data_IF_967765236392
#
_entry.id   IF_967765236392
#
_cell.length_a   1.000
_cell.length_b   1.000
_cell.length_c   1.000
_cell.angle_alpha   90.00
_cell.angle_beta   90.00
_cell.angle_gamma   90.00
#
_symmetry.space_group_name_H-M   'P 1'
#
loop_
_entity.id
_entity.type
_entity.pdbx_description
1 polymer ?
#
# COMPACT_ATOMS: atom_id res chain seq x y z
N UNK A 1 2.45 -70.79 27.26
CA UNK A 1 3.71 -70.19 27.61
C UNK A 1 4.49 -69.18 26.00
N UNK A 2 4.79 -68.02 26.24
CA UNK A 2 5.48 -67.28 25.57
C UNK A 2 6.48 -67.58 25.25
N UNK A 3 7.50 -67.52 24.30
CA UNK A 3 8.65 -67.95 23.82
C UNK A 3 9.15 -66.29 23.83
N UNK A 4 9.81 -65.52 24.13
CA UNK A 4 11.01 -64.35 24.23
C UNK A 4 12.53 -64.97 23.72
N UNK A 5 12.91 -64.50 22.52
CA UNK A 5 14.05 -64.43 22.45
C UNK A 5 14.38 -63.49 21.76
N UNK A 6 14.62 -62.13 21.85
CA UNK A 6 16.03 -61.59 22.37
C UNK A 6 16.50 -60.57 21.14
N UNK A 7 16.32 -59.05 21.53
CA UNK A 7 16.70 -57.76 20.43
C UNK A 7 18.40 -57.82 20.86
N UNK A 8 19.15 -58.05 19.57
CA UNK A 8 20.35 -58.00 19.63
C UNK A 8 20.93 -57.60 17.99
N UNK A 9 21.09 -56.68 18.07
CA UNK A 9 21.54 -55.79 16.06
C UNK A 9 22.25 -54.71 16.61
N UNK A 10 23.51 -54.54 17.41
CA UNK A 10 24.10 -52.81 17.48
C UNK A 10 25.06 -53.26 17.08
N UNK A 11 25.46 -52.87 15.87
CA UNK A 11 26.87 -52.00 15.28
C UNK A 11 27.03 -51.67 14.23
N UNK A 12 26.93 -50.29 14.52
CA UNK A 12 28.00 -49.15 14.15
C UNK A 12 28.86 -48.90 12.97
N UNK A 13 28.67 -48.07 12.34
CA UNK A 13 29.34 -47.07 11.54
C UNK A 13 28.62 -45.98 11.05
N UNK A 14 28.51 -44.94 12.43
CA UNK A 14 29.49 -43.76 12.05
C UNK A 14 29.12 -43.27 11.00
N UNK A 15 28.96 -41.68 11.21
CA UNK A 15 29.33 -40.50 10.69
C UNK A 15 29.15 -39.95 9.27
N UNK A 16 28.13 -39.30 9.27
CA UNK A 16 27.90 -38.20 8.22
C UNK A 16 26.51 -37.15 8.50
N UNK A 17 27.48 -36.44 9.01
CA UNK A 17 26.78 -34.76 8.76
C UNK A 17 25.32 -34.56 8.96
N UNK A 18 24.76 -34.71 9.81
CA UNK A 18 24.78 -33.36 10.97
C UNK A 18 24.19 -32.19 9.80
N UNK A 19 22.58 -31.70 10.02
CA UNK A 19 22.15 -30.79 9.17
C UNK A 19 21.87 -30.83 7.91
N UNK A 20 20.76 -31.36 7.14
CA UNK A 20 19.88 -31.22 6.28
C UNK A 20 18.97 -30.98 6.69
N UNK A 21 18.38 -30.40 7.38
CA UNK A 21 17.67 -29.46 7.95
C UNK A 21 17.84 -28.48 7.17
N UNK A 22 17.48 -28.23 5.88
CA UNK A 22 17.32 -27.49 4.54
C UNK A 22 16.76 -25.93 5.78
N UNK A 23 17.72 -25.08 6.53
CA UNK A 23 17.11 -23.61 6.82
C UNK A 23 16.29 -23.00 5.74
N UNK A 24 15.39 -23.56 5.24
CA UNK A 24 14.19 -21.82 4.53
C UNK A 24 14.48 -21.14 5.55
N UNK A 25 15.68 -21.02 6.55
CA UNK A 25 15.73 -20.05 7.45
C UNK A 25 16.11 -18.15 6.86
N UNK A 26 15.19 -17.69 6.39
CA UNK A 26 15.40 -16.59 5.83
C UNK A 26 16.23 -16.88 4.83
N UNK A 27 16.00 -16.65 3.51
CA UNK A 27 16.52 -15.73 2.43
C UNK A 27 16.04 -14.51 2.33
N UNK A 28 16.48 -13.87 3.20
CA UNK A 28 16.24 -12.34 3.22
C UNK A 28 16.29 -12.07 1.91
N UNK A 29 15.18 -11.47 0.74
CA UNK A 29 15.67 -11.07 -0.38
C UNK A 29 15.40 -9.37 -0.14
N UNK A 30 16.39 -9.31 0.17
CA UNK A 30 16.89 -7.67 0.05
C UNK A 30 16.43 -7.05 -1.21
N UNK A 31 15.06 -7.26 -1.68
CA UNK A 31 14.57 -6.41 -2.65
C UNK A 31 14.87 -4.49 -2.01
N UNK A 32 15.16 -3.52 -2.92
CA UNK A 32 14.60 -2.02 -2.62
C UNK A 32 13.75 -2.18 -4.11
N UNK A 33 12.32 -1.63 -2.80
CA UNK A 33 11.32 -1.50 -3.87
C UNK A 33 10.85 -0.54 -3.67
N UNK A 34 10.79 0.72 -4.72
CA UNK A 34 10.67 1.88 -4.88
C UNK A 34 9.42 2.16 -5.65
N UNK A 35 8.02 2.51 -5.20
CA UNK A 35 7.17 3.19 -5.65
C UNK A 35 7.43 4.65 -6.15
N UNK A 36 7.48 5.47 -7.32
CA UNK A 36 7.47 6.51 -7.52
C UNK A 36 6.00 7.20 -8.11
N UNK A 37 5.85 8.19 -6.89
CA UNK A 37 4.42 8.83 -7.80
C UNK A 37 5.21 10.62 -8.03
N UNK A 38 5.52 10.93 -9.24
CA UNK A 38 6.07 12.23 -8.91
C UNK A 38 4.44 12.96 -9.26
N UNK A 39 4.38 14.21 -7.90
CA UNK A 39 3.47 15.25 -8.01
C UNK A 39 4.68 16.66 -8.64
N UNK A 40 4.52 17.45 -9.30
CA UNK A 40 5.25 18.74 -9.52
C UNK A 40 4.93 19.45 -8.69
N UNK A 41 5.14 19.72 -7.74
CA UNK A 41 5.16 21.17 -6.21
C UNK A 41 5.19 22.43 -7.19
N UNK A 42 3.40 22.76 -7.27
CA UNK A 42 3.08 24.24 -7.23
C UNK A 42 2.25 24.85 -6.44
N UNK A 43 2.14 25.99 -4.98
CA UNK A 43 1.05 26.14 -4.20
C UNK A 43 0.33 26.44 -4.82
N UNK A 44 0.24 27.41 -6.11
CA UNK A 44 -0.76 27.71 -6.78
C UNK A 44 -1.44 26.85 -7.74
N UNK A 45 -1.12 25.27 -7.65
CA UNK A 45 -1.84 24.14 -8.07
C UNK A 45 -3.22 24.50 -8.23
N UNK A 46 -4.11 24.07 -9.16
CA UNK A 46 -5.86 23.99 -8.58
C UNK A 46 -6.03 22.50 -7.70
N UNK A 47 -5.07 21.87 -7.66
CA UNK A 47 -5.32 20.34 -7.16
C UNK A 47 -3.94 20.38 -6.26
N UNK A 48 -3.93 20.70 -5.03
CA UNK A 48 -2.64 20.24 -4.28
C UNK A 48 -2.87 18.78 -3.54
N UNK A 49 -1.31 17.74 -3.55
CA UNK A 49 -1.38 16.50 -2.81
C UNK A 49 -0.55 17.24 -1.76
N UNK A 50 -0.73 16.71 -0.55
CA UNK A 50 0.50 17.31 0.44
C UNK A 50 0.21 15.79 1.44
N UNK A 51 1.66 15.94 1.90
CA UNK A 51 1.63 14.65 3.56
C UNK A 51 0.97 15.45 4.54
N UNK A 52 -0.12 14.71 5.43
CA UNK A 52 -0.62 14.80 6.47
C UNK A 52 0.41 15.07 7.51
N UNK A 53 0.88 15.94 7.88
CA UNK A 53 2.02 15.59 9.54
C UNK A 53 1.21 15.59 10.84
N UNK A 54 0.05 15.10 10.71
CA UNK A 54 -0.47 14.84 11.89
C UNK A 54 -0.25 13.46 11.80
N UNK A 55 -0.29 12.51 10.39
CA UNK A 55 -0.81 11.17 10.32
C UNK A 55 0.44 10.26 10.86
N UNK A 56 0.18 9.55 11.65
CA UNK A 56 1.49 8.58 12.12
C UNK A 56 1.92 8.05 11.13
N UNK A 57 3.32 7.81 10.97
CA UNK A 57 3.60 6.96 10.02
C UNK A 57 4.06 7.21 8.27
N UNK A 58 2.77 8.52 8.02
CA UNK A 58 2.97 9.34 6.67
C UNK A 58 4.70 9.67 6.54
N UNK A 59 5.49 10.03 7.09
CA UNK A 59 6.91 10.20 7.09
C UNK A 59 7.26 9.37 6.32
N UNK A 60 7.61 8.12 6.62
CA UNK A 60 8.04 6.70 6.17
C UNK A 60 7.87 5.96 4.68
N UNK A 61 6.35 6.81 4.34
CA UNK A 61 5.81 6.76 3.21
C UNK A 61 5.90 7.54 2.08
N UNK A 62 5.81 8.87 2.55
CA UNK A 62 5.50 9.93 1.57
C UNK A 62 6.77 10.92 1.94
N UNK A 63 7.08 11.15 0.71
CA UNK A 63 8.30 11.95 0.97
C UNK A 63 8.42 13.25 0.37
N UNK A 64 8.48 14.26 1.08
CA UNK A 64 8.04 15.99 0.72
C UNK A 64 9.65 16.35 0.45
N UNK A 65 9.56 17.32 -0.26
CA UNK A 65 10.84 18.30 0.14
C UNK A 65 10.13 19.41 1.22
N UNK A 66 10.72 20.77 1.16
CA UNK A 66 11.53 21.77 2.10
C UNK A 66 9.91 22.33 2.13
N UNK A 67 8.83 22.19 1.45
CA UNK A 67 7.16 22.85 1.04
C UNK A 67 6.28 21.65 1.24
N UNK A 68 6.81 21.19 2.08
CA UNK A 68 5.77 19.45 2.19
C UNK A 68 4.39 19.19 1.63
N UNK A 69 4.80 19.50 -0.28
CA UNK A 69 4.39 18.97 -1.60
C UNK A 69 5.04 17.55 -1.62
N UNK A 70 3.80 16.86 -1.66
CA UNK A 70 4.45 15.16 -1.69
C UNK A 70 4.76 15.06 -3.33
N UNK A 71 6.36 14.70 -3.28
CA UNK A 71 7.45 14.16 -3.94
C UNK A 71 7.14 12.77 -4.66
N UNK A 72 7.28 11.82 -3.79
CA UNK A 72 7.08 10.08 -3.73
C UNK A 72 6.21 9.74 -2.72
N UNK A 73 5.77 8.79 -2.88
CA UNK A 73 5.19 7.78 -2.54
C UNK A 73 5.73 6.36 -2.34
N UNK A 74 6.43 6.14 -1.34
CA UNK A 74 7.33 5.07 -1.15
C UNK A 74 6.96 4.03 -0.24
N UNK A 75 6.79 3.07 -0.81
CA UNK A 75 6.26 1.75 -0.11
C UNK A 75 7.19 0.67 0.10
N UNK A 76 8.03 0.42 1.35
CA UNK A 76 8.91 -0.41 1.48
C UNK A 76 8.40 -1.76 2.00
N UNK A 77 8.37 -2.72 0.96
CA UNK A 77 7.91 -4.43 1.99
C UNK A 77 9.40 -5.18 3.31
N UNK A 78 10.32 -4.23 3.58
CA UNK A 78 11.08 -4.33 4.55
C UNK A 78 10.65 -3.60 5.46
N UNK A 79 10.11 -2.41 5.39
CA UNK A 79 9.31 -1.17 6.80
C UNK A 79 8.28 -2.27 7.08
N UNK A 80 7.39 -3.29 6.12
CA UNK A 80 6.61 -4.08 6.31
C UNK A 80 6.39 -5.31 7.41
N UNK A 81 5.53 -5.37 7.80
CA UNK A 81 5.45 -7.12 7.95
C UNK A 81 4.79 -7.76 7.00
N UNK A 82 5.54 -8.74 6.42
CA UNK A 82 4.80 -9.63 5.85
C UNK A 82 3.62 -10.29 6.59
N UNK A 83 3.04 -11.19 5.91
CA UNK A 83 1.75 -11.47 6.02
C UNK A 83 0.55 -10.62 6.77
N UNK A 84 0.89 -9.03 6.50
CA UNK A 84 -0.08 -8.40 7.40
C UNK A 84 -0.85 -7.49 6.42
N UNK A 85 -1.53 -7.09 7.03
CA UNK A 85 -2.40 -5.51 6.49
C UNK A 85 -2.23 -4.83 7.22
N UNK A 86 -1.49 -3.26 7.15
CA UNK A 86 -0.82 -2.18 7.73
C UNK A 86 -1.63 -1.23 6.56
N UNK A 87 -2.25 -0.38 8.03
CA UNK A 87 -2.91 1.05 7.48
C UNK A 87 -2.75 2.23 8.10
N UNK A 88 -2.12 2.84 6.94
CA UNK A 88 -1.46 4.39 7.18
C UNK A 88 -2.46 5.05 7.48
N UNK A 89 -3.44 5.70 8.30
CA UNK A 89 -4.48 6.77 8.07
C UNK A 89 -4.23 8.27 8.12
N UNK A 90 -5.25 8.33 6.88
CA UNK A 90 -5.32 10.07 6.99
C UNK A 90 -3.56 10.12 6.26
N UNK A 91 -3.05 9.64 5.69
CA UNK A 91 -1.84 9.64 5.01
C UNK A 91 -1.07 10.83 4.04
N UNK A 92 -2.12 10.82 3.10
CA UNK A 92 -2.29 11.65 2.01
C UNK A 92 -3.74 12.63 2.03
N UNK A 93 -3.27 13.97 1.60
CA UNK A 93 -3.89 14.91 1.54
C UNK A 93 -4.26 15.46 0.58
N UNK A 94 -5.68 15.41 -0.05
CA UNK A 94 -5.79 16.25 -1.71
C UNK A 94 -6.79 17.50 -1.30
N UNK A 95 -6.66 18.49 -1.64
CA UNK A 95 -7.01 19.53 -2.08
C UNK A 95 -7.38 20.38 -3.02
N UNK A 96 -8.40 20.37 -3.41
CA UNK A 96 -8.88 21.43 -4.00
C UNK A 96 -9.01 22.84 -4.36
N UNK A 97 -8.04 23.50 -4.84
CA UNK A 97 -7.58 24.92 -4.44
C UNK A 97 -8.48 25.89 -5.70
N UNK A 98 -9.16 25.44 -6.20
CA UNK A 98 -9.33 25.84 -7.35
C UNK A 98 -10.48 27.13 -6.84
N UNK A 99 -11.26 27.65 -6.08
CA UNK A 99 -12.13 28.28 -5.54
C UNK A 99 -11.68 29.59 -4.90
N UNK A 100 -10.21 29.05 -4.38
CA UNK A 100 -9.14 30.59 -4.00
C UNK A 100 -8.92 31.23 -4.75
N UNK A 101 -8.02 30.71 -6.26
CA UNK A 101 -8.14 31.13 -7.42
C UNK A 101 -8.93 32.18 -8.11
N UNK A 102 -10.42 31.94 -7.88
CA UNK A 102 -11.41 32.22 -8.50
C UNK A 102 -12.24 31.72 -9.54
N UNK A 103 -11.93 30.66 -9.88
CA UNK A 103 -11.93 29.69 -11.05
C UNK A 103 -13.11 28.50 -10.31
N UNK A 104 -13.70 28.66 -9.24
CA UNK A 104 -14.36 27.58 -8.62
C UNK A 104 -14.83 26.12 -9.47
N UNK A 105 -14.14 25.14 -9.12
CA UNK A 105 -14.20 23.70 -10.29
C UNK A 105 -14.62 22.86 -9.28
N UNK A 106 -15.70 22.08 -9.16
CA UNK A 106 -16.03 21.05 -8.80
C UNK A 106 -15.15 19.45 -9.31
N UNK A 107 -14.28 18.87 -8.97
CA UNK A 107 -13.80 17.89 -9.24
C UNK A 107 -14.19 16.61 -8.31
N UNK A 108 -14.34 15.38 -9.59
CA UNK A 108 -14.39 14.01 -9.09
C UNK A 108 -12.72 13.39 -9.06
N UNK A 109 -11.84 12.87 -7.94
CA UNK A 109 -10.92 12.20 -7.44
C UNK A 109 -11.25 10.69 -7.53
N UNK A 110 -10.47 10.25 -8.22
CA UNK A 110 -10.51 8.62 -7.95
C UNK A 110 -8.83 8.24 -8.36
N UNK A 111 -8.46 6.94 -7.83
CA UNK A 111 -6.90 6.45 -8.37
C UNK A 111 -7.57 5.54 -9.52
N UNK A 112 -6.70 5.06 -10.61
CA UNK A 112 -6.70 4.14 -11.26
C UNK A 112 -6.30 2.76 -10.59
N UNK A 113 -7.59 1.90 -11.20
CA UNK A 113 -7.20 0.44 -10.95
C UNK A 113 -6.04 -0.19 -11.54
N UNK A 114 -5.33 -1.14 -11.19
CA UNK A 114 -4.63 -2.11 -11.45
C UNK A 114 -4.97 -3.56 -11.18
N UNK A 115 -4.15 -4.56 -11.85
CA UNK A 115 -4.04 -5.75 -10.93
C UNK A 115 -3.95 -6.00 -9.26
N UNK A 116 -2.77 -5.02 -8.53
CA UNK A 116 -2.64 -5.00 -7.39
C UNK A 116 -2.99 -3.43 -7.01
N UNK A 117 -3.49 -2.63 -7.35
CA UNK A 117 -4.15 -1.27 -6.89
C UNK A 117 -4.98 -1.71 -6.81
N UNK A 118 -5.88 -1.83 -5.89
CA UNK A 118 -7.75 -1.72 -5.68
C UNK A 118 -8.03 -2.86 -4.73
N UNK A 119 -9.43 -3.35 -4.93
CA UNK A 119 -10.55 -4.18 -3.95
C UNK A 119 -10.75 -5.21 -4.18
N UNK A 120 -10.25 -5.90 -5.56
CA UNK A 120 -10.35 -7.16 -6.25
C UNK A 120 -9.27 -8.52 -5.18
N UNK A 121 -9.70 -9.48 -5.24
CA UNK A 121 -8.85 -10.63 -5.27
C UNK A 121 -7.48 -10.16 -5.31
N UNK A 122 -6.48 -10.18 -4.92
CA UNK A 122 -5.63 -10.26 -5.11
C UNK A 122 -4.42 -8.12 -4.86
N UNK A 123 -5.86 -7.37 -4.73
CA UNK A 123 -5.02 -5.99 -4.43
C UNK A 123 -4.13 -5.22 -2.91
N UNK A 124 -3.18 -5.40 -3.60
CA UNK A 124 -2.34 -5.54 -2.43
C UNK A 124 -2.34 -3.75 -2.03
N UNK A 125 -2.24 -2.97 -2.72
CA UNK A 125 -2.94 -1.54 -2.36
C UNK A 125 -3.85 -0.93 -2.31
N UNK A 126 -4.70 -0.09 -1.40
CA UNK A 126 -5.90 0.48 -1.27
C UNK A 126 -6.02 2.38 -0.96
N UNK A 127 -6.62 2.44 -1.37
CA UNK A 127 -7.00 4.23 -0.98
C UNK A 127 -8.07 4.24 -0.82
N UNK A 128 -8.20 4.77 0.52
CA UNK A 128 -9.46 4.66 0.96
C UNK A 128 -9.70 6.59 1.88
N UNK A 129 -10.96 7.03 1.62
CA UNK A 129 -11.31 8.01 2.09
C UNK A 129 -12.36 7.38 3.22
N UNK A 130 -12.82 8.68 4.52
CA UNK A 130 -14.39 8.65 4.87
C UNK A 130 -14.94 8.89 4.21
N UNK A 131 -15.92 7.83 4.37
CA UNK A 131 -18.10 8.14 4.49
C UNK A 131 -18.84 8.47 5.45
N UNK A 132 -17.99 9.10 6.23
CA UNK A 132 -18.42 10.16 7.47
C UNK A 132 -19.64 9.32 8.20
N UNK A 133 -19.18 7.36 8.09
CA UNK A 133 -19.95 6.56 9.14
C UNK A 133 -18.75 6.04 9.47
N UNK A 134 -17.70 6.22 10.21
CA UNK A 134 -16.59 5.59 10.99
C UNK A 134 -16.37 4.48 10.13
N UNK A 135 -16.15 4.78 8.68
CA UNK A 135 -15.80 3.63 7.94
C UNK A 135 -15.03 4.35 6.94
N UNK A 136 -14.04 3.71 6.03
CA UNK A 136 -13.53 4.10 4.91
C UNK A 136 -13.89 3.37 3.37
N UNK A 137 -14.05 4.37 2.65
CA UNK A 137 -14.36 3.41 1.36
C UNK A 137 -13.33 3.51 0.20
N UNK A 138 -12.79 2.76 -0.45
CA UNK A 138 -12.36 2.58 -1.59
C UNK A 138 -12.06 3.79 -2.54
N UNK A 139 -11.22 4.44 -2.94
CA UNK A 139 -11.45 5.65 -4.21
C UNK A 139 -10.62 4.82 -5.55
N UNK A 140 -10.06 3.42 -5.59
CA UNK A 140 -9.71 3.39 -6.34
C UNK A 140 -10.99 2.39 -7.60
N UNK A 141 -10.21 2.84 -9.10
CA UNK A 141 -11.67 2.61 -9.98
C UNK A 141 -12.39 3.79 -10.42
N UNK A 142 -12.61 3.88 -11.90
CA UNK A 142 -13.75 5.24 -11.60
C UNK A 142 -15.24 5.28 -11.15
N UNK A 143 -15.75 3.97 -10.28
CA UNK A 143 -17.03 3.91 -9.56
C UNK A 143 -16.90 4.05 -9.07
N UNK A 144 -15.73 4.26 -8.21
CA UNK A 144 -15.47 4.52 -6.76
C UNK A 144 -15.15 6.16 -6.34
N UNK A 145 -15.40 7.24 -7.57
CA UNK A 145 -15.08 8.62 -7.33
C UNK A 145 -15.52 9.12 -6.03
N UNK A 146 -14.46 10.04 -5.32
CA UNK A 146 -14.36 11.10 -4.70
C UNK A 146 -15.02 12.64 -5.50
N UNK A 147 -16.41 13.31 -4.76
CA UNK A 147 -16.39 14.41 -5.50
C UNK A 147 -15.59 15.73 -3.93
N UNK A 148 -15.04 16.50 -4.66
CA UNK A 148 -14.54 17.74 -3.95
C UNK A 148 -14.98 18.87 -4.75
N UNK A 149 -15.46 19.62 -3.99
CA UNK A 149 -15.78 21.02 -4.18
C UNK A 149 -14.83 21.83 -3.70
N UNK A 150 -14.78 23.11 -4.33
CA UNK A 150 -13.82 24.03 -5.00
C UNK A 150 -13.03 24.59 -3.75
N UNK A 151 -13.09 24.01 -2.68
CA UNK A 151 -12.32 24.72 -1.32
C UNK A 151 -11.80 23.40 -0.54
N UNK A 152 -12.41 21.93 -0.93
CA UNK A 152 -13.16 20.83 -0.04
C UNK A 152 -10.94 20.24 -0.03
N UNK A 153 -11.20 19.37 1.15
CA UNK A 153 -9.98 19.07 1.18
C UNK A 153 -10.41 17.39 1.70
N UNK A 154 -9.74 16.45 0.44
CA UNK A 154 -9.55 14.78 1.04
C UNK A 154 -8.77 14.26 2.03
N UNK A 155 -8.93 13.35 3.32
CA UNK A 155 -8.16 12.63 3.49
C UNK A 155 -7.97 11.28 3.23
N UNK A 156 -7.31 10.84 2.54
CA UNK A 156 -7.34 9.95 2.25
C UNK A 156 -6.05 8.57 3.44
N UNK A 157 -6.45 7.35 3.81
CA UNK A 157 -5.91 6.15 4.25
C UNK A 157 -5.47 5.53 2.99
N UNK A 158 -4.03 4.97 3.26
CA UNK A 158 -3.42 4.34 2.43
C UNK A 158 -3.44 2.28 3.33
N UNK A 159 -3.82 1.69 2.79
CA UNK A 159 -3.67 0.48 3.35
C UNK A 159 -2.72 -0.20 2.41
N UNK A 160 -2.48 -1.51 3.03
CA UNK A 160 -1.01 -2.24 2.09
C UNK A 160 -1.55 -3.35 2.89
N UNK A 161 -1.97 -4.34 1.83
CA UNK A 161 -2.63 -6.04 2.34
C UNK A 161 -1.35 -7.08 1.65
N UNK A 162 -0.37 -7.43 2.59
CA UNK A 162 0.82 -8.39 2.37
C UNK A 162 0.39 -9.78 2.43
N UNK A 163 -0.93 -10.22 2.84
CA UNK A 163 -1.76 -11.54 3.26
C UNK A 163 -1.89 -12.19 2.29
N UNK A 164 -1.00 -13.42 2.03
CA UNK A 164 -1.53 -14.35 1.25
C UNK A 164 -2.91 -14.42 1.59
N UNK A 165 -3.47 -14.57 0.09
CA UNK A 165 -5.43 -14.98 -0.10
C UNK A 165 -5.35 -15.99 -0.65
N UNK A 166 -4.16 -16.99 -1.20
CA UNK A 166 -4.38 -18.70 -1.46
C UNK A 166 -4.69 -18.66 -2.44
N UNK A 167 -4.97 -17.79 -3.12
CA UNK A 167 -5.52 -17.45 -4.96
C UNK A 167 -4.42 -17.35 -5.88
N UNK A 168 -3.37 -16.37 -5.54
CA UNK A 168 -2.16 -16.32 -6.71
C UNK A 168 -1.10 -17.72 -6.03
N UNK A 169 -0.38 -18.12 -7.31
CA UNK A 169 0.71 -18.07 -7.36
C UNK A 169 1.76 -18.27 -6.46
N UNK A 170 1.71 -16.50 -5.76
CA UNK A 170 2.80 -16.14 -5.23
C UNK A 170 2.17 -15.69 -3.82
N UNK A 171 3.22 -14.87 -2.89
CA UNK A 171 3.02 -14.36 -1.75
C UNK A 171 2.64 -12.69 -2.40
N UNK A 172 1.24 -11.63 -1.59
CA UNK A 172 1.01 -11.05 -2.28
C UNK A 172 2.35 -9.96 -1.98
N UNK A 173 2.31 -9.06 -2.92
CA UNK A 173 4.19 -7.91 -2.70
C UNK A 173 3.84 -6.99 -2.97
N UNK A 174 4.70 -6.08 -2.65
CA UNK A 174 4.69 -4.59 -3.74
C UNK A 174 5.36 -4.62 -4.81
N UNK A 175 6.10 -5.79 -5.40
CA UNK A 175 6.74 -5.83 -6.55
C UNK A 175 6.51 -5.07 -7.74
N UNK A 176 5.39 -5.47 -7.82
CA UNK A 176 4.66 -5.56 -9.65
C UNK A 176 4.08 -4.11 -9.35
N UNK A 177 4.16 -3.16 -7.94
CA UNK A 177 3.65 -2.01 -8.48
C UNK A 177 4.46 -0.74 -8.54
N UNK A 178 5.24 -0.52 -10.31
CA UNK A 178 5.69 0.81 -10.20
C UNK A 178 5.11 1.57 -10.20
N UNK A 179 4.25 2.20 -9.99
CA UNK A 179 3.46 3.71 -10.16
C UNK A 179 1.92 3.26 -9.64
N UNK A 180 1.44 4.90 -9.21
CA UNK A 180 0.17 5.00 -8.55
C UNK A 180 -0.34 5.72 -9.70
N UNK A 181 -1.30 6.37 -10.21
CA UNK A 181 -2.32 7.18 -10.97
C UNK A 181 -3.40 7.65 -10.35
N UNK A 182 -2.79 8.67 -9.67
CA UNK A 182 -4.71 9.60 -8.97
C UNK A 182 -5.25 10.24 -10.54
N UNK A 183 -6.30 10.07 -10.50
CA UNK A 183 -7.25 11.33 -11.74
C UNK A 183 -7.82 11.94 -11.02
N UNK A 184 -7.78 13.40 -11.50
CA UNK A 184 -8.71 14.76 -11.52
C UNK A 184 -9.68 14.69 -12.29
N UNK A 185 -10.90 14.30 -12.38
CA UNK A 185 -11.82 14.94 -13.70
C UNK A 185 -12.48 16.14 -13.04
N UNK A 186 -12.30 17.52 -13.60
CA UNK A 186 -13.13 18.71 -13.59
C UNK A 186 -14.81 17.95 -13.98
N UNK A 187 -15.89 18.63 -13.44
CA UNK A 187 -17.11 18.16 -13.33
C UNK A 187 -17.79 20.05 -14.01
N UNK A 188 -18.68 19.29 -14.89
CA UNK A 188 -19.43 20.66 -15.04
C UNK A 188 -21.13 20.73 -14.12
N UNK A 189 -20.66 22.58 -13.99
CA UNK A 189 -21.65 23.21 -12.90
C UNK A 189 -23.17 22.81 -13.52
N UNK A 190 -24.16 21.82 -13.81
CA UNK A 190 -25.05 21.94 -14.26
C UNK A 190 -25.89 22.41 -13.16
#
# INVERSE_FOLDING_TARGET
>A
MKRRVVLAGIGTASIGVGAAFGSGAFTSIEADRDVTLNVDNDDNAQIIFKRNSDAVGAERLIGTDESNAVNVIEFSQSDLNEQSKTSFKQALVVENNTGENGDSLKVDLFVKEDQDVGISDGGVLDFRIDDGNDSTVSIVGKGNKSRLDDTETEQIDIIVDLRDDGTNDGTNDLDDISQVTFIVEAVDSN
#
